data_IF_124659417591
#
_entry.id   IF_124659417591
#
_cell.length_a   1.000
_cell.length_b   1.000
_cell.length_c   1.000
_cell.angle_alpha   90.00
_cell.angle_beta   90.00
_cell.angle_gamma   90.00
#
_symmetry.space_group_name_H-M   'P 1'
#
loop_
_entity.id
_entity.type
_entity.pdbx_description
1 polymer ?
#
# COMPACT_ATOMS: atom_id res chain seq x y z
N UNK A 1 20.83 13.93 17.74
CA UNK A 1 19.49 13.96 17.18
C UNK A 1 18.56 13.71 18.45
N UNK A 2 17.78 14.60 18.82
CA UNK A 2 16.63 14.70 19.99
C UNK A 2 15.57 14.05 19.50
N UNK A 3 15.04 12.94 20.08
CA UNK A 3 13.49 12.27 20.64
C UNK A 3 12.34 13.02 20.96
N UNK A 4 11.65 13.25 20.37
CA UNK A 4 10.48 14.20 20.60
C UNK A 4 9.41 12.99 20.57
N UNK A 5 8.92 12.90 21.92
CA UNK A 5 7.85 12.01 22.38
C UNK A 5 6.72 11.84 21.26
N UNK A 6 6.06 10.90 20.95
CA UNK A 6 4.69 10.50 20.53
C UNK A 6 3.78 11.40 20.87
N UNK A 7 3.20 12.11 19.93
CA UNK A 7 1.68 12.81 20.66
C UNK A 7 0.68 11.84 20.46
N UNK A 8 -0.10 12.26 21.30
CA UNK A 8 -1.77 12.13 21.34
C UNK A 8 -2.61 12.82 20.64
N UNK A 9 -3.27 12.38 20.08
CA UNK A 9 -4.72 12.95 19.35
C UNK A 9 -5.58 13.83 20.51
N UNK A 10 -5.17 13.67 21.66
CA UNK A 10 -5.97 14.39 23.09
C UNK A 10 -5.15 15.38 23.79
N UNK A 11 -3.63 15.78 23.01
CA UNK A 11 -2.42 16.41 23.55
C UNK A 11 -2.79 17.80 23.39
N UNK A 12 -3.41 18.78 24.34
CA UNK A 12 -3.81 20.08 23.71
C UNK A 12 -2.51 20.52 22.83
N UNK A 13 -1.07 20.21 23.13
CA UNK A 13 0.07 21.13 22.33
C UNK A 13 -0.59 20.71 21.03
N UNK A 14 -1.00 19.70 20.34
CA UNK A 14 -0.41 19.29 19.30
C UNK A 14 -1.57 19.90 18.35
N UNK A 15 -2.62 21.03 18.56
CA UNK A 15 -3.13 21.96 18.05
C UNK A 15 -2.24 23.34 18.31
N UNK A 16 -1.50 23.19 19.47
CA UNK A 16 -1.14 24.81 19.26
C UNK A 16 -0.02 24.58 18.18
N UNK A 17 1.28 24.01 18.03
CA UNK A 17 2.17 23.78 17.24
C UNK A 17 1.25 24.15 15.25
N UNK A 18 0.22 23.03 15.12
CA UNK A 18 -0.45 23.59 13.63
C UNK A 18 -0.63 24.96 13.64
N UNK A 19 -1.30 25.95 14.79
CA UNK A 19 -2.01 27.47 14.41
C UNK A 19 -0.92 28.54 14.46
N UNK A 20 0.05 27.92 15.52
CA UNK A 20 1.46 28.95 15.33
C UNK A 20 2.27 28.49 13.99
N UNK A 21 2.09 28.26 13.34
CA UNK A 21 2.74 28.11 11.96
C UNK A 21 4.21 27.25 12.18
N UNK A 22 4.54 26.65 13.35
CA UNK A 22 5.57 25.77 13.83
C UNK A 22 5.71 24.14 13.27
N UNK A 23 4.92 23.86 11.97
CA UNK A 23 4.54 22.75 11.13
C UNK A 23 4.62 22.98 9.84
N UNK A 24 5.05 23.16 8.67
CA UNK A 24 4.69 23.79 7.52
C UNK A 24 3.97 21.58 7.31
N UNK A 25 3.16 21.53 7.19
CA UNK A 25 2.17 20.20 6.37
C UNK A 25 2.46 20.44 5.07
N UNK A 26 2.75 19.78 4.33
CA UNK A 26 2.71 19.73 2.56
C UNK A 26 1.39 20.19 2.47
N UNK A 27 1.20 20.93 0.91
CA UNK A 27 0.35 21.28 0.24
C UNK A 27 -0.77 19.81 0.15
N UNK A 28 -1.64 20.00 0.17
CA UNK A 28 -2.80 18.31 -0.59
C UNK A 28 -2.04 18.50 -1.76
N UNK A 29 -1.37 17.28 -2.50
CA UNK A 29 -0.94 16.90 -4.05
C UNK A 29 -2.68 16.99 -4.19
N UNK A 30 -3.15 16.89 -5.38
CA UNK A 30 -4.51 16.86 -5.88
C UNK A 30 -4.60 15.38 -6.33
N UNK A 31 -5.75 14.86 -6.45
CA UNK A 31 -5.63 13.54 -6.99
C UNK A 31 -5.35 13.17 -8.29
N UNK A 32 -4.52 12.09 -8.61
CA UNK A 32 -4.09 11.74 -9.81
C UNK A 32 -5.56 11.93 -10.58
N UNK A 33 -6.08 12.19 -12.09
CA UNK A 33 -7.34 12.51 -12.53
C UNK A 33 -8.06 11.08 -12.78
N UNK A 34 -7.53 10.12 -13.36
CA UNK A 34 -7.61 8.68 -13.18
C UNK A 34 -8.72 8.01 -12.37
N UNK A 35 -7.76 8.17 -11.15
CA UNK A 35 -8.05 7.63 -9.29
C UNK A 35 -9.47 8.78 -8.92
N UNK A 36 -9.18 10.03 -9.22
CA UNK A 36 -10.71 10.93 -9.20
C UNK A 36 -11.70 10.22 -10.01
N UNK A 37 -11.46 10.05 -11.06
CA UNK A 37 -12.89 9.57 -11.62
C UNK A 37 -13.11 8.20 -11.51
N UNK A 38 -12.41 7.16 -10.71
CA UNK A 38 -13.15 5.97 -10.37
C UNK A 38 -13.48 6.39 -9.43
N UNK A 39 -13.00 7.28 -8.05
CA UNK A 39 -13.67 7.33 -6.53
C UNK A 39 -14.82 8.21 -6.81
N UNK A 40 -14.83 9.20 -7.96
CA UNK A 40 -16.31 10.30 -7.59
C UNK A 40 -17.06 10.12 -9.04
N UNK A 41 -16.62 9.26 -10.15
CA UNK A 41 -17.48 8.92 -11.01
C UNK A 41 -18.52 8.27 -10.77
N UNK A 42 -19.88 8.82 -12.31
CA UNK A 42 -20.98 8.20 -12.01
C UNK A 42 -21.23 6.90 -13.00
N UNK A 43 -20.25 6.73 -13.79
CA UNK A 43 -20.27 5.73 -14.91
C UNK A 43 -20.30 4.63 -14.62
N UNK A 44 -19.97 3.27 -15.19
CA UNK A 44 -20.73 2.13 -14.68
C UNK A 44 -18.63 1.55 -14.23
N UNK A 45 -17.81 2.34 -14.93
CA UNK A 45 -16.23 1.70 -14.25
C UNK A 45 -16.23 2.58 -12.70
N UNK A 46 -16.72 3.64 -12.13
CA UNK A 46 -16.59 3.78 -11.23
C UNK A 46 -17.36 3.27 -10.51
N UNK A 47 -18.79 2.88 -10.18
CA UNK A 47 -18.84 1.84 -10.15
C UNK A 47 -18.74 0.55 -9.45
N UNK A 48 -18.29 0.14 -10.62
CA UNK A 48 -17.89 -1.02 -10.42
C UNK A 48 -16.54 -1.30 -9.41
N UNK A 49 -15.47 0.14 -9.67
CA UNK A 49 -14.37 0.21 -8.80
C UNK A 49 -14.38 0.41 -7.47
N UNK A 50 -15.46 1.23 -7.09
CA UNK A 50 -16.19 1.51 -5.51
C UNK A 50 -16.46 -0.22 -5.47
N UNK A 51 -17.29 -0.77 -5.88
CA UNK A 51 -17.90 -2.14 -5.34
C UNK A 51 -17.12 -2.98 -4.95
N UNK A 52 -15.44 -2.78 -6.00
CA UNK A 52 -14.90 -3.80 -6.04
C UNK A 52 -13.24 -3.27 -4.95
N UNK A 53 -13.77 -2.42 -4.35
CA UNK A 53 -12.00 -1.24 -3.89
C UNK A 53 -11.43 -2.02 -3.01
N UNK A 54 -11.86 -2.74 -1.99
CA UNK A 54 -11.03 -3.49 -1.47
C UNK A 54 -10.16 -4.61 -1.96
N UNK A 55 -10.88 -5.05 -2.71
CA UNK A 55 -9.89 -6.41 -3.93
C UNK A 55 -8.94 -5.43 -4.54
N UNK A 56 -9.15 -4.23 -5.02
CA UNK A 56 -8.07 -3.66 -5.77
C UNK A 56 -7.32 -2.81 -5.03
N UNK A 57 -7.46 -2.73 -3.62
CA UNK A 57 -6.68 -1.97 -2.73
C UNK A 57 -5.77 -3.21 -2.52
N UNK A 58 -5.94 -4.24 -2.40
CA UNK A 58 -5.50 -5.87 -2.25
C UNK A 58 -4.45 -6.08 -3.04
N UNK A 59 -5.16 -5.72 -4.61
CA UNK A 59 -3.93 -5.84 -5.56
C UNK A 59 -2.69 -5.62 -6.02
N UNK A 60 -2.99 -3.82 -5.09
CA UNK A 60 -2.37 -3.06 -5.23
C UNK A 60 -1.27 -2.71 -3.81
N UNK A 61 -1.33 -3.87 -2.57
CA UNK A 61 -0.79 -3.59 -1.71
C UNK A 61 0.85 -4.06 -2.00
N UNK A 62 1.63 -3.69 -0.86
CA UNK A 62 2.99 -3.93 -1.33
C UNK A 62 3.48 -4.85 -0.33
N UNK A 63 2.74 -5.16 0.53
CA UNK A 63 3.08 -6.26 1.50
C UNK A 63 1.38 -6.58 1.96
N UNK A 64 1.66 -8.16 2.16
CA UNK A 64 0.02 -8.76 2.55
C UNK A 64 0.77 -8.87 4.01
N UNK A 65 -0.40 -9.12 4.54
CA UNK A 65 -0.59 -9.48 6.52
C UNK A 65 -0.86 -10.98 5.94
N UNK A 66 -0.32 -11.55 7.06
CA UNK A 66 -0.17 -13.18 7.45
C UNK A 66 -1.16 -12.92 9.18
N UNK A 67 -1.95 -13.52 9.22
CA UNK A 67 -2.33 -13.72 10.83
C UNK A 67 -3.22 -14.69 10.94
N UNK A 68 -3.25 -15.64 12.27
CA UNK A 68 -4.35 -16.23 12.52
C UNK A 68 -5.20 -15.63 13.33
N UNK A 69 -6.83 -15.59 12.81
CA UNK A 69 -7.73 -15.12 13.31
C UNK A 69 -8.29 -15.74 14.63
N UNK A 70 -8.24 -14.70 15.41
CA UNK A 70 -8.57 -15.22 17.22
C UNK A 70 -10.09 -14.49 17.10
N UNK A 71 -11.24 -15.76 17.17
CA UNK A 71 -12.28 -15.28 17.25
C UNK A 71 -12.80 -15.38 18.82
N UNK A 72 -13.09 -13.50 19.08
CA UNK A 72 -13.11 -13.43 20.53
C UNK A 72 -15.14 -13.07 20.72
N UNK A 73 -15.49 -13.62 19.23
CA UNK A 73 -17.38 -13.33 19.61
C UNK A 73 -17.47 -12.12 19.07
N UNK A 74 -16.79 -11.81 17.96
CA UNK A 74 -17.12 -10.47 17.49
C UNK A 74 -18.46 -11.10 16.73
N UNK A 75 -19.57 -10.28 16.90
CA UNK A 75 -21.07 -10.68 16.97
C UNK A 75 -21.36 -10.54 15.20
N UNK A 76 -21.92 -11.34 14.98
CA UNK A 76 -22.26 -11.75 13.50
C UNK A 76 -23.14 -10.99 12.49
N UNK A 77 -23.53 -9.45 13.04
CA UNK A 77 -23.79 -8.41 12.25
C UNK A 77 -23.45 -7.21 12.79
N UNK A 78 -21.72 -7.00 13.20
CA UNK A 78 -21.11 -5.70 13.44
C UNK A 78 -19.85 -5.78 12.26
N UNK A 79 -18.92 -4.39 12.11
CA UNK A 79 -17.93 -4.27 11.31
C UNK A 79 -16.98 -6.10 11.53
N UNK A 80 -16.41 -6.19 10.91
CA UNK A 80 -15.86 -7.23 10.92
C UNK A 80 -14.39 -7.02 11.54
N UNK A 81 -14.08 -6.92 12.99
CA UNK A 81 -12.96 -6.26 13.81
C UNK A 81 -12.11 -7.54 14.40
N UNK A 82 -11.02 -7.58 13.43
CA UNK A 82 -10.08 -8.97 14.55
C UNK A 82 -9.12 -8.20 15.35
N UNK A 83 -8.97 -9.19 16.41
CA UNK A 83 -7.77 -8.46 17.38
C UNK A 83 -6.54 -9.02 16.79
N UNK A 84 -5.30 -8.25 16.78
CA UNK A 84 -3.89 -8.99 16.55
C UNK A 84 -3.16 -8.59 18.48
N UNK A 85 -3.08 -9.18 18.61
CA UNK A 85 -2.06 -8.83 20.08
C UNK A 85 -0.33 -8.69 19.93
N UNK A 86 -0.06 -7.70 20.73
CA UNK A 86 1.30 -7.35 20.06
C UNK A 86 1.96 -6.29 18.97
N UNK A 87 2.63 -5.86 18.87
CA UNK A 87 3.47 -5.34 17.38
C UNK A 87 2.87 -5.79 15.86
N UNK A 88 2.34 -5.39 15.47
CA UNK A 88 2.47 -5.57 14.02
C UNK A 88 3.64 -5.53 13.27
N UNK A 89 4.21 -6.55 12.93
CA UNK A 89 5.84 -6.65 12.01
C UNK A 89 5.19 -7.30 10.91
N UNK A 90 5.26 -6.67 9.40
CA UNK A 90 4.76 -6.94 8.39
C UNK A 90 6.05 -7.89 7.60
N UNK A 91 5.90 -9.28 8.06
CA UNK A 91 7.57 -10.11 7.10
C UNK A 91 6.99 -10.01 5.78
N UNK A 92 7.90 -9.29 5.25
CA UNK A 92 7.75 -9.31 3.31
C UNK A 92 8.48 -10.61 3.08
N UNK A 93 7.89 -11.48 2.29
CA UNK A 93 8.56 -12.23 1.16
C UNK A 93 9.58 -11.27 0.60
N UNK A 94 10.38 -12.14 0.06
CA UNK A 94 11.51 -11.93 -1.01
C UNK A 94 11.30 -10.60 -1.79
N UNK A 95 12.32 -9.92 -1.86
CA UNK A 95 11.83 -8.46 -2.73
C UNK A 95 12.40 -9.19 -4.36
N UNK A 96 13.32 -10.20 -4.82
CA UNK A 96 14.07 -10.93 -5.57
C UNK A 96 12.84 -11.57 -5.62
N UNK A 97 12.58 -12.54 -6.73
CA UNK A 97 11.73 -13.66 -7.75
C UNK A 97 12.42 -14.65 -6.88
N UNK A 98 12.27 -15.67 -6.71
CA UNK A 98 12.75 -17.38 -6.85
C UNK A 98 12.80 -17.73 -8.09
N UNK A 99 13.35 -18.16 -8.73
CA UNK A 99 13.59 -18.81 -9.63
C UNK A 99 12.15 -19.83 -10.44
N UNK A 100 11.52 -19.17 -11.41
CA UNK A 100 10.74 -20.18 -11.66
C UNK A 100 9.41 -19.44 -11.38
N UNK A 101 9.22 -18.64 -10.01
CA UNK A 101 8.49 -18.41 -9.44
C UNK A 101 7.79 -16.70 -10.16
N UNK A 102 6.24 -16.41 -10.43
CA UNK A 102 6.08 -15.81 -10.76
C UNK A 102 5.60 -14.41 -9.68
N UNK A 103 6.42 -12.73 -10.67
CA UNK A 103 6.50 -11.82 -9.61
C UNK A 103 5.44 -11.20 -8.58
N UNK A 104 5.21 -11.30 -7.22
CA UNK A 104 4.43 -10.77 -6.49
C UNK A 104 4.54 -9.41 -5.65
N UNK A 105 3.18 -9.05 -5.37
CA UNK A 105 3.26 -7.51 -4.81
C UNK A 105 4.04 -6.81 -4.66
N UNK A 106 4.99 -6.34 -3.88
CA UNK A 106 6.13 -5.39 -4.36
C UNK A 106 6.78 -5.87 -5.28
N UNK A 107 7.15 -6.69 -5.57
CA UNK A 107 8.39 -7.21 -6.98
C UNK A 107 7.65 -6.56 -8.16
N UNK A 108 5.96 -6.14 -8.31
CA UNK A 108 5.36 -6.30 -9.04
C UNK A 108 5.70 -4.74 -10.60
N UNK A 109 5.96 -3.94 -8.95
CA UNK A 109 6.39 -2.49 -8.90
C UNK A 109 8.48 -1.72 -9.22
N UNK A 110 8.51 -3.08 -9.65
CA UNK A 110 10.21 -2.91 -9.96
C UNK A 110 10.22 -3.64 -11.77
N UNK A 111 9.48 -4.00 -12.24
CA UNK A 111 9.05 -4.74 -13.65
C UNK A 111 8.36 -3.51 -14.71
N UNK A 112 8.39 -4.74 -15.71
CA UNK A 112 7.55 -4.02 -17.07
C UNK A 112 6.14 -3.68 -16.29
N UNK A 113 5.31 -2.77 -16.75
CA UNK A 113 3.86 -2.25 -16.22
C UNK A 113 3.13 -3.25 -17.12
N UNK A 114 3.27 -3.65 -18.06
CA UNK A 114 2.32 -4.60 -19.07
C UNK A 114 2.43 -5.98 -17.97
N UNK A 115 3.39 -6.61 -17.82
CA UNK A 115 3.35 -7.62 -17.03
C UNK A 115 2.75 -7.61 -16.01
N UNK A 116 3.03 -6.16 -14.82
CA UNK A 116 2.35 -6.41 -13.75
C UNK A 116 0.91 -6.13 -13.92
N UNK A 117 0.39 -5.40 -15.12
CA UNK A 117 -0.92 -5.16 -14.45
C UNK A 117 -1.58 -6.63 -14.96
N UNK A 118 -0.92 -7.78 -15.93
CA UNK A 118 -1.79 -8.65 -16.69
C UNK A 118 -1.39 -9.65 -15.38
N UNK A 119 0.02 -9.80 -14.33
CA UNK A 119 -0.06 -10.55 -13.50
C UNK A 119 -1.07 -10.61 -12.46
N UNK A 120 -1.37 -9.18 -11.92
CA UNK A 120 -2.98 -8.47 -11.40
C UNK A 120 -3.64 -9.31 -12.07
N UNK A 121 -4.24 -9.06 -12.83
CA UNK A 121 -5.31 -9.32 -13.10
C UNK A 121 -5.45 -10.99 -13.49
N UNK A 122 -4.61 -11.84 -13.86
CA UNK A 122 -4.51 -13.09 -13.77
C UNK A 122 -4.95 -13.45 -12.32
N UNK A 123 -4.56 -12.77 -11.22
CA UNK A 123 -5.00 -13.18 -9.65
C UNK A 123 -6.17 -13.09 -9.18
N UNK A 124 -6.34 -11.57 -9.86
CA UNK A 124 -8.04 -11.29 -9.67
C UNK A 124 -8.74 -11.17 -10.64
N UNK A 125 -9.30 -12.43 -11.50
CA UNK A 125 -10.19 -12.41 -12.25
C UNK A 125 -11.55 -11.65 -12.28
N UNK A 126 -11.87 -11.31 -10.68
CA UNK A 126 -13.20 -10.64 -11.12
C UNK A 126 -12.94 -9.05 -11.06
N UNK A 127 -12.07 -8.42 -11.27
CA UNK A 127 -11.67 -7.06 -11.63
C UNK A 127 -11.40 -6.84 -13.05
N UNK A 128 -11.58 -5.95 -13.23
CA UNK A 128 -11.60 -5.22 -14.78
C UNK A 128 -10.03 -5.08 -15.03
N UNK A 129 -9.54 -5.42 -16.22
CA UNK A 129 -8.04 -5.54 -16.58
C UNK A 129 -7.64 -3.89 -17.11
N UNK A 130 -8.34 -3.15 -17.60
CA UNK A 130 -8.44 -2.43 -18.00
C UNK A 130 -8.04 -1.33 -16.50
N UNK A 131 -8.46 -1.31 -15.46
CA UNK A 131 -8.25 -0.42 -14.26
C UNK A 131 -7.65 -0.69 -13.92
N UNK A 132 -6.69 -1.97 -13.51
CA UNK A 132 -5.44 -2.81 -13.14
C UNK A 132 -4.27 -1.51 -14.17
N UNK A 133 -4.32 -1.79 -15.36
CA UNK A 133 -3.65 -1.20 -16.20
C UNK A 133 -3.53 -0.05 -16.19
N UNK A 134 -4.25 0.46 -16.00
CA UNK A 134 -4.38 2.37 -15.73
C UNK A 134 -3.60 2.69 -14.57
N UNK A 135 -4.09 1.88 -13.42
CA UNK A 135 -3.43 2.19 -12.14
C UNK A 135 -2.15 2.05 -12.19
N UNK A 136 -1.57 0.61 -12.64
CA UNK A 136 -0.41 0.75 -12.75
C UNK A 136 0.59 1.90 -13.02
N UNK A 137 -0.23 2.46 -14.63
CA UNK A 137 0.59 3.23 -15.17
C UNK A 137 0.76 4.45 -14.62
N UNK A 138 -0.72 4.60 -13.77
CA UNK A 138 -0.69 5.88 -12.54
C UNK A 138 -0.32 6.10 -11.63
N UNK A 139 0.42 4.68 -11.10
CA UNK A 139 1.43 4.63 -10.22
C UNK A 139 2.72 5.09 -10.22
N UNK A 140 3.25 4.34 -11.50
CA UNK A 140 4.36 4.99 -11.96
C UNK A 140 4.60 6.55 -12.49
N UNK A 141 3.60 7.01 -13.02
CA UNK A 141 3.41 8.08 -13.68
C UNK A 141 3.48 9.59 -12.48
N UNK A 142 2.68 8.95 -11.19
CA UNK A 142 3.00 10.10 -10.26
C UNK A 142 4.07 9.86 -9.49
N UNK A 143 4.81 8.80 -9.33
CA UNK A 143 6.30 8.85 -8.96
C UNK A 143 5.47 8.10 -7.32
N UNK A 144 5.09 7.50 -7.40
CA UNK A 144 4.57 6.59 -5.87
C UNK A 144 5.89 6.51 -4.88
N UNK A 145 5.99 7.59 -3.78
CA UNK A 145 7.32 7.38 -2.92
C UNK A 145 7.45 5.96 -2.38
N UNK A 146 6.32 5.15 -2.18
CA UNK A 146 6.77 3.71 -1.75
C UNK A 146 7.50 3.08 -2.67
N UNK A 147 6.88 3.15 -3.80
CA UNK A 147 8.23 2.80 -5.09
C UNK A 147 9.42 2.58 -4.93
N UNK A 148 9.51 3.87 -4.60
CA UNK A 148 11.19 4.44 -4.37
C UNK A 148 11.87 3.95 -3.54
N UNK A 149 10.86 3.57 -2.34
CA UNK A 149 11.80 3.46 -0.63
C UNK A 149 11.86 2.07 -0.97
N UNK A 150 10.91 1.02 -2.01
CA UNK A 150 10.90 -0.25 -2.28
C UNK A 150 12.01 -0.69 -3.00
N UNK A 151 12.31 0.25 -3.95
CA UNK A 151 13.59 -0.19 -5.07
C UNK A 151 15.03 0.36 -4.21
N UNK A 152 15.06 0.91 -3.12
CA UNK A 152 16.20 1.65 -2.53
C UNK A 152 16.53 0.25 -1.42
N UNK A 153 15.34 -0.41 -1.24
CA UNK A 153 15.91 -1.58 -0.57
C UNK A 153 15.86 -2.62 -1.24
N UNK A 154 15.26 -2.93 -2.03
CA UNK A 154 16.03 -3.78 -2.92
C UNK A 154 17.76 -3.95 -3.07
N UNK A 155 17.98 -2.73 -4.39
CA UNK A 155 19.45 -2.35 -3.90
C UNK A 155 20.11 -2.21 -2.77
N UNK A 156 19.79 -2.04 -1.69
CA UNK A 156 20.50 -2.51 -0.52
C UNK A 156 20.78 -4.22 -0.20
N UNK A 157 19.60 -4.89 -0.12
CA UNK A 157 19.86 -6.08 -0.64
C UNK A 157 20.69 -6.79 -1.23
N UNK A 158 20.31 -6.33 -2.53
CA UNK A 158 21.55 -7.28 -3.92
C UNK A 158 22.79 -6.60 -3.04
N UNK A 159 23.30 -5.66 -2.93
CA UNK A 159 24.57 -5.05 -2.20
C UNK A 159 25.23 -5.91 -0.91
N UNK A 160 24.36 -6.17 -0.59
CA UNK A 160 24.84 -7.11 0.79
C UNK A 160 24.87 -8.77 0.48
N UNK A 161 24.35 -9.33 -0.66
CA UNK A 161 24.69 -10.49 -0.95
C UNK A 161 23.12 -11.01 -1.17
N UNK A 162 22.01 -10.58 -0.84
CA UNK A 162 20.39 -11.22 -0.26
C UNK A 162 20.42 -11.80 0.97
N UNK A 163 21.08 -11.94 1.88
CA UNK A 163 21.43 -12.11 3.08
C UNK A 163 21.00 -11.53 4.55
N UNK A 164 20.95 -10.08 4.25
CA UNK A 164 20.63 -9.10 5.42
C UNK A 164 19.33 -8.98 5.18
N UNK A 165 18.97 -8.21 6.39
CA UNK A 165 17.36 -7.63 6.29
C UNK A 165 17.22 -6.09 6.09
N UNK A 166 16.62 -5.83 5.55
CA UNK A 166 16.31 -4.35 5.66
C UNK A 166 14.90 -4.08 6.05
N UNK A 167 14.98 -3.33 7.60
CA UNK A 167 13.75 -2.38 7.69
C UNK A 167 13.56 -1.60 7.60
N UNK A 168 11.98 -1.28 7.01
CA UNK A 168 11.75 0.03 6.22
C UNK A 168 11.06 0.55 7.46
N UNK A 169 11.14 1.74 7.41
CA UNK A 169 10.19 2.62 8.18
C UNK A 169 9.63 3.84 7.20
N UNK A 170 8.53 3.52 7.39
CA UNK A 170 7.38 4.14 6.73
C UNK A 170 6.88 5.32 7.14
#
# INVERSE_FOLDING_TARGET
>A
MKRVAPFTATDPQFMSYYLNGEVDLPLYCPLPQHLQSLLLGNDVWGREFRINLRAYNAAFAFTSLDYTPIDHGASAGGLQVFQIHSALYHVQGLLEPELGRALQYAQLYFHDLQYAADARAQRNPQLNPQTLQELTAMLHKVKNPYICVYRTARERLRSTGGTARVILTL
#
